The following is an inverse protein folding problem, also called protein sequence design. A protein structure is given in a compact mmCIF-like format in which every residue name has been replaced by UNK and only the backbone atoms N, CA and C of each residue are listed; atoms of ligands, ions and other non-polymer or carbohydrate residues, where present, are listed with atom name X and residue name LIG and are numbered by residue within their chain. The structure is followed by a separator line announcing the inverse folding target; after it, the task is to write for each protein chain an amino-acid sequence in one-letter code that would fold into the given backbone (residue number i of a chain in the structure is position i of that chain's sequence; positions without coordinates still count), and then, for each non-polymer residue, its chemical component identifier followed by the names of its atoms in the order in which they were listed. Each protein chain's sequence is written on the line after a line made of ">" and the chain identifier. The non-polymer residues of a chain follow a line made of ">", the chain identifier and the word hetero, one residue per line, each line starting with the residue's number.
data_IF_104164820308
#
_entry.id   IF_104164820308
#
_cell.length_a   1.000
_cell.length_b   1.000
_cell.length_c   1.000
_cell.angle_alpha   90.00
_cell.angle_beta   90.00
_cell.angle_gamma   90.00
#
_symmetry.space_group_name_H-M   'P 1'
#
loop_
_entity.id
_entity.type
_entity.pdbx_description
1 polymer ?
#
# COMPACT_ATOMS: atom_id res chain seq x y z
N UNK A 1 9.39 -19.46 40.38
CA UNK A 1 9.40 -20.03 39.01
C UNK A 1 9.51 -19.66 37.92
N UNK A 2 9.49 -17.76 37.87
CA UNK A 2 9.35 -17.27 36.88
C UNK A 2 10.82 -16.50 36.54
N UNK A 3 12.04 -16.14 37.66
CA UNK A 3 13.67 -16.09 37.52
C UNK A 3 14.28 -16.70 36.54
N UNK A 4 14.00 -18.00 36.78
CA UNK A 4 15.20 -19.18 36.59
C UNK A 4 14.69 -19.18 34.70
N UNK A 5 13.68 -19.00 34.30
CA UNK A 5 13.31 -19.38 33.13
C UNK A 5 13.67 -18.15 32.08
N UNK A 6 13.81 -16.74 32.39
CA UNK A 6 14.53 -15.76 31.91
C UNK A 6 15.67 -15.90 31.56
N UNK A 7 16.84 -16.12 32.62
CA UNK A 7 17.69 -16.61 32.72
C UNK A 7 18.64 -17.52 31.46
N UNK A 8 17.28 -18.57 31.71
CA UNK A 8 17.30 -19.85 30.63
C UNK A 8 17.65 -19.42 28.90
N UNK A 9 16.73 -18.11 29.03
CA UNK A 9 16.31 -17.57 27.82
C UNK A 9 17.20 -16.25 27.25
N UNK A 10 17.72 -15.91 28.47
CA UNK A 10 19.11 -14.75 28.24
C UNK A 10 20.16 -15.45 27.67
N UNK A 11 20.83 -16.55 28.44
CA UNK A 11 21.86 -17.58 28.25
C UNK A 11 21.57 -18.30 26.91
N UNK A 12 20.34 -18.55 26.41
CA UNK A 12 20.40 -19.34 24.88
C UNK A 12 20.60 -17.67 23.66
N UNK A 13 20.21 -16.45 24.00
CA UNK A 13 20.51 -15.16 23.13
C UNK A 13 21.58 -14.87 23.51
N UNK A 14 22.27 -15.32 24.47
CA UNK A 14 23.81 -14.77 24.74
C UNK A 14 24.67 -15.98 24.57
N UNK A 15 24.23 -17.05 24.00
CA UNK A 15 24.83 -18.15 23.24
C UNK A 15 26.14 -17.63 22.32
N UNK A 16 27.49 -18.15 22.14
CA UNK A 16 27.84 -17.71 21.39
C UNK A 16 27.39 -18.17 20.02
N UNK A 17 26.73 -18.76 19.81
CA UNK A 17 26.47 -19.54 18.55
C UNK A 17 25.41 -18.90 17.46
N UNK A 18 24.31 -18.12 18.89
CA UNK A 18 23.18 -17.18 18.05
C UNK A 18 24.15 -15.69 18.23
N UNK A 19 24.68 -15.15 18.74
CA UNK A 19 25.76 -14.09 18.73
C UNK A 19 26.09 -14.36 17.32
N UNK A 20 26.77 -15.17 16.93
CA UNK A 20 28.03 -15.53 15.79
C UNK A 20 26.58 -15.61 14.50
N UNK A 21 25.99 -15.88 14.77
CA UNK A 21 25.28 -16.45 13.86
C UNK A 21 24.42 -15.31 13.53
N UNK A 22 23.88 -14.18 14.49
CA UNK A 22 23.44 -12.98 13.86
C UNK A 22 24.36 -11.68 13.47
N UNK A 23 25.69 -12.45 14.26
CA UNK A 23 26.03 -11.14 13.38
C UNK A 23 26.86 -12.01 12.05
N UNK A 24 26.89 -12.65 12.19
CA UNK A 24 27.45 -13.17 10.29
C UNK A 24 25.89 -13.26 9.13
N UNK A 25 24.60 -12.92 9.75
CA UNK A 25 23.69 -12.75 9.00
C UNK A 25 23.63 -10.95 8.94
N UNK A 26 24.16 -10.56 9.74
CA UNK A 26 23.84 -9.04 10.07
C UNK A 26 25.01 -8.24 8.75
N UNK A 27 26.37 -9.05 8.92
CA UNK A 27 27.42 -8.53 7.88
C UNK A 27 26.65 -8.91 6.39
N UNK A 28 26.09 -10.08 6.34
CA UNK A 28 25.61 -10.59 4.48
C UNK A 28 24.98 -9.26 4.65
N UNK A 29 23.80 -9.23 5.55
CA UNK A 29 22.85 -8.18 5.16
C UNK A 29 23.22 -6.74 4.64
N UNK A 30 24.65 -6.57 5.73
CA UNK A 30 25.49 -4.90 5.48
C UNK A 30 26.06 -5.68 3.53
N UNK A 31 26.72 -6.38 3.36
CA UNK A 31 27.33 -6.69 2.42
C UNK A 31 26.15 -6.37 1.24
N UNK A 32 25.29 -7.35 1.41
CA UNK A 32 23.84 -6.64 0.25
C UNK A 32 23.40 -5.39 -0.05
N UNK A 33 23.18 -4.72 1.24
CA UNK A 33 22.93 -3.29 1.41
C UNK A 33 23.58 -2.15 0.62
N UNK A 34 25.40 -2.77 0.92
CA UNK A 34 26.28 -1.84 0.34
C UNK A 34 26.47 -2.26 -1.18
N UNK A 35 26.15 -3.54 -1.97
CA UNK A 35 26.32 -3.79 -3.23
C UNK A 35 24.84 -2.95 -3.76
N UNK A 36 23.81 -2.98 -3.32
CA UNK A 36 22.41 -2.58 -3.86
C UNK A 36 22.88 -0.99 -3.57
N UNK A 37 23.63 -0.18 -3.06
CA UNK A 37 23.56 1.37 -2.89
C UNK A 37 24.82 1.31 -4.10
N UNK A 38 26.30 0.08 -4.15
CA UNK A 38 26.84 0.55 -5.18
C UNK A 38 25.92 0.27 -6.62
N UNK A 39 25.07 -0.87 -6.28
CA UNK A 39 24.35 -0.71 -7.79
C UNK A 39 23.56 0.74 -8.36
N UNK A 40 22.91 0.96 -7.31
CA UNK A 40 21.84 2.06 -7.35
C UNK A 40 22.87 3.79 -8.19
N UNK A 41 23.56 3.70 -7.55
CA UNK A 41 24.90 4.88 -7.48
C UNK A 41 25.46 4.64 -8.85
N UNK A 42 25.78 3.44 -9.28
CA UNK A 42 26.18 3.08 -10.68
C UNK A 42 25.08 3.38 -11.58
N UNK A 43 23.74 2.88 -12.00
CA UNK A 43 23.03 3.19 -12.32
C UNK A 43 22.54 4.88 -12.58
N UNK A 44 22.23 6.13 -11.59
CA UNK A 44 22.95 7.21 -11.64
C UNK A 44 23.36 7.43 -12.27
N UNK A 45 24.90 7.21 -12.10
CA UNK A 45 25.72 7.66 -13.22
C UNK A 45 25.82 6.94 -14.56
N UNK A 46 25.81 6.31 -14.67
CA UNK A 46 25.60 6.05 -16.25
C UNK A 46 24.18 6.69 -17.39
N UNK A 47 23.28 7.47 -15.90
CA UNK A 47 22.13 7.65 -16.80
C UNK A 47 21.14 6.51 -17.39
N UNK A 48 21.42 5.79 -16.99
CA UNK A 48 20.18 4.46 -17.33
C UNK A 48 18.74 5.06 -17.42
N UNK A 49 18.39 5.48 -18.50
CA UNK A 49 17.07 5.54 -18.22
C UNK A 49 16.77 4.28 -18.46
N UNK A 50 15.67 4.14 -17.66
CA UNK A 50 14.86 3.08 -17.07
C UNK A 50 13.77 2.61 -18.71
N UNK A 51 14.57 2.35 -20.01
CA UNK A 51 13.79 1.94 -20.93
C UNK A 51 13.92 0.37 -20.50
N UNK A 52 12.56 -0.05 -19.43
CA UNK A 52 12.10 -1.73 -19.06
C UNK A 52 10.89 -1.39 -20.36
N UNK A 53 11.34 -1.67 -21.57
CA UNK A 53 10.43 -2.55 -22.47
C UNK A 53 9.88 -4.08 -21.64
N UNK A 54 8.79 -3.41 -20.70
CA UNK A 54 8.84 -4.51 -19.72
C UNK A 54 7.68 -5.71 -20.83
N UNK A 55 8.56 -6.84 -20.87
CA UNK A 55 7.87 -8.53 -21.37
C UNK A 55 6.35 -7.96 -21.45
N UNK A 56 5.80 -8.63 -23.07
CA UNK A 56 4.71 -9.03 -23.13
C UNK A 56 3.95 -9.89 -22.36
N UNK A 57 4.15 -10.39 -21.31
CA UNK A 57 3.65 -11.40 -20.18
C UNK A 57 3.26 -9.63 -19.80
N UNK A 58 1.54 -9.99 -20.19
CA UNK A 58 0.49 -9.57 -19.16
C UNK A 58 0.65 -10.26 -17.59
N UNK A 59 1.71 -9.28 -16.98
CA UNK A 59 1.71 -9.36 -15.60
C UNK A 59 0.47 -8.09 -15.04
N UNK A 60 -0.76 -8.73 -15.24
CA UNK A 60 -1.63 -8.35 -14.58
C UNK A 60 -1.34 -7.62 -13.53
N UNK A 61 -1.20 -6.42 -13.15
CA UNK A 61 -1.11 -5.94 -12.17
C UNK A 61 -2.50 -6.32 -11.23
N UNK A 62 -2.11 -6.85 -10.18
CA UNK A 62 -2.88 -7.46 -8.83
C UNK A 62 -3.72 -6.05 -8.71
N UNK A 63 -5.33 -6.34 -8.97
CA UNK A 63 -6.00 -5.30 -8.90
C UNK A 63 -6.01 -4.32 -7.58
N UNK A 64 -5.66 -3.68 -7.27
CA UNK A 64 -5.47 -2.88 -6.37
C UNK A 64 -7.02 -2.45 -5.62
N UNK A 65 -7.10 -3.15 -4.59
CA UNK A 65 -8.58 -2.67 -3.97
C UNK A 65 -8.60 -1.82 -2.95
N UNK A 66 -9.59 -1.05 -2.61
CA UNK A 66 -9.92 -0.21 -1.96
C UNK A 66 -9.49 -0.71 -0.02
N UNK A 67 -10.09 -2.04 0.14
CA UNK A 67 -9.39 -2.62 1.40
C UNK A 67 -7.79 -2.57 1.87
N UNK A 68 -8.39 -1.97 3.16
CA UNK A 68 -6.70 -1.99 3.46
C UNK A 68 -6.92 -2.75 5.09
N UNK A 69 -5.68 -3.25 6.00
CA UNK A 69 -6.06 -3.42 7.51
C UNK A 69 -4.93 -2.26 8.05
N UNK A 70 -5.88 -0.97 8.60
CA UNK A 70 -4.99 -0.44 8.86
C UNK A 70 -3.87 -0.58 10.13
N UNK A 71 -4.24 -1.44 10.85
CA UNK A 71 -3.32 -2.04 11.86
C UNK A 71 -2.10 -2.38 11.36
N UNK A 72 -2.08 -2.69 9.87
CA UNK A 72 -0.47 -2.87 9.65
C UNK A 72 0.22 -1.65 8.73
N UNK A 73 -0.25 -0.50 9.18
CA UNK A 73 0.68 1.09 8.70
C UNK A 73 1.23 1.46 9.69
N UNK A 74 2.52 1.29 9.60
CA UNK A 74 2.96 1.67 10.68
C UNK A 74 4.30 3.38 9.96
N UNK A 75 4.46 3.68 10.96
CA UNK A 75 5.52 5.05 10.76
C UNK A 75 4.99 6.16 9.16
N UNK A 76 3.96 6.06 8.93
CA UNK A 76 2.90 7.17 7.83
C UNK A 76 1.93 7.91 8.69
N UNK A 77 2.20 8.41 10.01
CA UNK A 77 1.29 9.04 10.94
C UNK A 77 1.19 10.72 10.28
N UNK A 78 2.45 10.88 10.22
CA UNK A 78 2.76 11.96 9.40
C UNK A 78 2.10 12.43 8.32
N UNK A 79 2.30 11.51 7.40
CA UNK A 79 2.00 11.82 6.39
C UNK A 79 0.59 11.75 5.47
N UNK A 80 -0.10 10.68 6.64
CA UNK A 80 -1.69 10.60 6.45
C UNK A 80 -1.97 11.72 6.96
N UNK A 81 -1.50 12.23 8.15
CA UNK A 81 -2.47 13.93 8.99
C UNK A 81 -2.15 15.19 7.89
N UNK A 82 -0.96 15.01 7.11
CA UNK A 82 -0.21 16.27 5.85
C UNK A 82 -1.25 15.73 5.25
N UNK A 83 -1.81 14.62 3.94
CA UNK A 83 -2.69 14.44 3.31
C UNK A 83 -3.86 14.89 3.77
N UNK A 84 -4.63 14.20 5.10
CA UNK A 84 -5.59 14.71 5.29
C UNK A 84 -6.29 15.79 5.57
N UNK A 85 -5.28 17.02 6.00
CA UNK A 85 -5.36 18.26 5.98
C UNK A 85 -5.78 18.78 4.52
N UNK A 86 -4.87 18.35 3.66
CA UNK A 86 -5.29 18.47 1.89
C UNK A 86 -6.24 18.21 1.26
N UNK A 87 -6.84 17.08 1.94
CA UNK A 87 -7.98 16.63 1.17
C UNK A 87 -8.99 17.06 1.62
N UNK A 88 -9.47 17.73 2.93
CA UNK A 88 -10.25 18.25 3.78
C UNK A 88 -10.39 19.65 3.28
N UNK A 89 -9.29 20.79 2.98
CA UNK A 89 -9.39 22.15 2.73
C UNK A 89 -10.02 22.09 1.09
N UNK A 90 -11.28 23.24 1.55
CA UNK A 90 -11.82 23.69 0.64
C UNK A 90 -10.93 25.00 -0.18
N UNK A 91 -9.89 24.65 -1.14
CA UNK A 91 -8.89 25.84 -1.66
C UNK A 91 -10.81 26.30 -2.57
N UNK A 92 -10.68 28.01 -2.81
CA UNK A 92 -11.69 28.02 -3.42
C UNK A 92 -10.78 28.36 -4.83
N UNK A 93 -10.17 27.25 -5.60
CA UNK A 93 -9.73 27.14 -7.02
C UNK A 93 -10.76 26.90 -7.72
N UNK A 94 -10.27 27.50 -9.13
CA UNK A 94 -11.63 27.54 -10.21
C UNK A 94 -11.80 26.48 -10.94
N UNK A 95 -11.12 25.58 -10.51
CA UNK A 95 -10.93 23.96 -10.88
C UNK A 95 -12.49 23.41 -10.77
N UNK A 96 -12.84 22.43 -11.53
CA UNK A 96 -13.46 21.44 -10.70
C UNK A 96 -13.22 20.37 -9.98
N UNK A 97 -11.86 20.12 -9.54
CA UNK A 97 -10.98 19.46 -8.93
C UNK A 97 -9.82 19.67 -8.23
N UNK A 98 -9.31 19.35 -7.18
CA UNK A 98 -7.81 19.51 -6.81
C UNK A 98 -7.32 17.78 -7.26
N UNK A 99 -5.77 17.88 -7.37
CA UNK A 99 -4.87 16.59 -7.64
C UNK A 99 -4.56 16.68 -5.91
N UNK A 100 -4.16 15.43 -5.15
CA UNK A 100 -3.02 15.40 -4.52
C UNK A 100 -2.49 14.31 -5.05
N UNK A 101 -1.13 14.45 -5.12
CA UNK A 101 -0.31 13.20 -5.48
C UNK A 101 0.62 12.39 -4.41
N UNK A 102 0.30 11.16 -4.45
CA UNK A 102 1.52 11.20 -3.51
C UNK A 102 2.94 10.10 -4.54
N UNK A 103 4.03 10.47 -3.72
CA UNK A 103 5.09 10.05 -5.09
C UNK A 103 6.13 9.24 -4.20
N UNK A 104 6.54 8.36 -4.79
CA UNK A 104 7.75 8.03 -4.44
C UNK A 104 8.28 5.84 -5.08
N UNK A 105 9.95 5.40 -4.37
CA UNK A 105 9.67 4.27 -4.81
C UNK A 105 9.03 3.59 -5.03
N UNK A 106 9.03 2.35 -5.63
CA UNK A 106 8.18 1.02 -5.83
C UNK A 106 8.06 0.31 -4.54
N UNK A 107 7.30 -0.19 -4.21
CA UNK A 107 6.91 -0.75 -2.68
C UNK A 107 6.88 -0.19 -1.38
N UNK A 108 6.69 1.11 -1.71
CA UNK A 108 7.05 2.17 -0.49
C UNK A 108 6.04 2.33 0.27
N UNK A 109 4.51 2.09 -0.10
CA UNK A 109 3.23 1.52 0.65
C UNK A 109 2.54 3.14 0.33
N UNK A 110 2.82 3.70 -1.23
CA UNK A 110 1.71 4.50 -1.85
C UNK A 110 0.31 4.28 -1.80
N UNK A 111 0.00 2.76 -2.42
CA UNK A 111 -1.23 2.27 -2.26
C UNK A 111 -1.88 2.61 -0.83
N UNK A 112 -1.12 1.82 0.01
CA UNK A 112 -1.43 1.33 0.99
C UNK A 112 -2.05 2.76 1.72
N UNK A 113 -1.06 3.57 1.73
CA UNK A 113 -1.65 5.08 2.24
C UNK A 113 -2.69 5.64 1.46
N UNK A 114 -2.82 6.06 0.28
CA UNK A 114 -4.02 6.46 -0.54
C UNK A 114 -5.13 5.26 0.40
N UNK A 115 -5.77 4.39 0.65
CA UNK A 115 -6.29 3.13 1.26
C UNK A 115 -6.92 3.70 2.60
N UNK A 116 -5.72 4.27 3.30
CA UNK A 116 -6.18 4.48 4.79
C UNK A 116 -6.45 6.01 4.79
N UNK A 117 -6.12 6.75 3.43
CA UNK A 117 -6.99 8.43 3.48
C UNK A 117 -8.27 7.92 3.07
N UNK A 118 -8.62 7.00 2.06
CA UNK A 118 -9.91 6.83 1.25
C UNK A 118 -10.79 6.41 1.94
N UNK A 119 -10.04 5.39 3.39
CA UNK A 119 -11.17 4.77 4.41
C UNK A 119 -11.16 4.98 5.39
N UNK A 120 -10.90 6.96 5.83
CA UNK A 120 -10.68 7.83 7.27
C UNK A 120 -12.04 8.19 6.92
N UNK A 121 -12.21 7.97 8.18
CA UNK A 121 -14.09 8.79 8.72
C UNK A 121 -14.71 9.56 8.25
N UNK A 122 -13.01 10.73 8.33
CA UNK A 122 -13.27 12.21 8.14
C UNK A 122 -13.23 12.84 6.54
N UNK A 123 -12.90 11.09 5.68
CA UNK A 123 -12.55 12.01 4.40
C UNK A 123 -14.22 11.23 3.91
N UNK A 124 -14.64 10.08 4.35
CA UNK A 124 -16.51 9.27 4.40
C UNK A 124 -17.10 10.28 4.55
N UNK A 125 -16.99 11.10 5.82
CA UNK A 125 -17.76 12.14 6.07
C UNK A 125 -18.22 13.19 5.32
N UNK A 126 -16.53 14.05 4.21
CA UNK A 126 -16.45 14.90 3.78
C UNK A 126 -17.14 14.80 2.38
N UNK A 127 -16.86 13.62 1.46
CA UNK A 127 -17.24 13.51 0.14
C UNK A 127 -18.46 12.62 -0.17
N UNK A 128 -19.55 13.24 -0.57
CA UNK A 128 -21.04 12.88 -1.39
C UNK A 128 -20.51 11.42 -1.51
N UNK A 129 -19.33 11.72 -3.19
CA UNK A 129 -19.13 10.32 -3.46
C UNK A 129 -17.59 9.94 -3.34
N UNK A 130 -17.61 9.02 -3.49
CA UNK A 130 -15.98 8.29 -3.16
C UNK A 130 -16.22 7.02 -4.09
N UNK A 131 -15.09 6.77 -5.00
CA UNK A 131 -14.46 6.27 -6.10
C UNK A 131 -13.37 5.69 -5.84
N UNK A 132 -13.30 3.85 -6.11
CA UNK A 132 -11.66 3.69 -6.23
C UNK A 132 -11.24 2.88 -7.06
N UNK A 133 -10.85 3.46 -7.91
CA UNK A 133 -10.97 3.02 -9.55
C UNK A 133 -8.90 2.66 -9.84
N UNK A 134 -8.45 1.57 -9.63
CA UNK A 134 -7.10 1.17 -10.38
C UNK A 134 -6.84 1.16 -11.74
N UNK A 135 -6.47 2.12 -12.16
CA UNK A 135 -5.95 1.68 -13.27
C UNK A 135 -4.77 1.20 -13.98
N UNK A 136 -4.83 0.33 -15.00
CA UNK A 136 -3.96 -0.48 -15.74
C UNK A 136 -3.14 -0.28 -16.79
N UNK A 137 -1.90 -0.60 -16.88
CA UNK A 137 -1.01 -0.19 -17.88
C UNK A 137 -1.80 0.27 -19.45
N UNK A 138 -2.71 -0.48 -19.93
CA UNK A 138 -3.12 0.14 -20.55
C UNK A 138 -4.62 1.39 -20.57
N UNK A 139 -4.56 2.30 -20.93
CA UNK A 139 -5.41 3.23 -20.83
C UNK A 139 -6.70 3.39 -21.76
N UNK A 140 -7.04 2.62 -21.29
CA UNK A 140 -8.42 3.04 -21.94
C UNK A 140 -9.56 3.89 -21.09
N UNK A 141 -9.42 5.13 -21.94
CA UNK A 141 -10.81 6.14 -21.14
C UNK A 141 -12.20 5.45 -20.75
N UNK A 142 -12.91 4.71 -21.70
CA UNK A 142 -13.73 4.19 -21.71
C UNK A 142 -14.00 3.31 -20.44
N UNK A 143 -13.18 2.06 -20.59
CA UNK A 143 -13.15 1.31 -19.59
C UNK A 143 -13.04 1.74 -18.11
N UNK A 144 -12.58 2.90 -18.23
CA UNK A 144 -11.74 4.13 -16.64
C UNK A 144 -13.05 4.93 -16.35
N UNK A 145 -13.60 5.25 -17.46
CA UNK A 145 -14.67 6.36 -17.08
C UNK A 145 -16.20 5.14 -16.68
N UNK A 146 -15.96 3.86 -17.60
CA UNK A 146 -17.47 3.45 -16.96
C UNK A 146 -17.36 2.86 -15.48
N UNK A 147 -16.04 2.08 -15.01
CA UNK A 147 -15.44 1.80 -13.81
C UNK A 147 -15.97 2.74 -12.74
N UNK A 148 -15.30 4.34 -13.12
CA UNK A 148 -15.82 5.27 -11.88
C UNK A 148 -17.72 5.64 -12.15
N UNK A 149 -18.12 5.21 -13.17
CA UNK A 149 -19.48 5.82 -13.16
C UNK A 149 -20.36 4.52 -12.51
N UNK A 150 -19.66 3.36 -12.33
CA UNK A 150 -20.62 2.23 -11.95
C UNK A 150 -19.91 2.65 -10.19
N UNK A 151 -18.74 2.93 -9.74
CA UNK A 151 -18.28 3.38 -8.24
C UNK A 151 -19.63 4.15 -7.54
N UNK A 152 -19.29 5.15 -8.36
CA UNK A 152 -20.54 6.75 -8.00
C UNK A 152 -21.57 6.04 -8.06
N UNK A 153 -22.41 5.10 -8.11
CA UNK A 153 -23.96 4.51 -8.05
C UNK A 153 -24.31 4.75 -9.28
N UNK A 154 -23.64 4.65 -10.65
CA UNK A 154 -24.33 4.82 -11.85
C UNK A 154 -25.00 3.49 -12.74
N UNK A 155 -24.73 2.26 -11.37
CA UNK A 155 -25.45 0.47 -12.11
C UNK A 155 -24.47 0.44 -13.26
N UNK A 156 -25.51 -0.42 -13.74
CA UNK A 156 -25.02 -1.70 -15.00
C UNK A 156 -24.61 -0.85 -16.07
N UNK A 157 -25.30 0.04 -15.94
CA UNK A 157 -25.47 0.99 -17.64
C UNK A 157 -24.39 0.86 -18.94
N UNK A 158 -25.51 0.36 -20.13
CA UNK A 158 -24.55 -0.02 -21.39
C UNK A 158 -24.53 1.82 -22.03
N UNK A 159 -23.46 1.75 -22.41
CA UNK A 159 -23.22 3.07 -23.19
C UNK A 159 -23.16 2.74 -24.30
N UNK A 160 -23.08 3.64 -25.89
CA UNK A 160 -22.51 2.97 -27.30
C UNK A 160 -21.47 3.57 -27.47
N UNK A 161 -20.94 4.70 -26.74
CA UNK A 161 -19.95 5.58 -27.21
C UNK A 161 -19.59 6.39 -25.76
N UNK A 162 -18.15 6.46 -25.56
CA UNK A 162 -17.84 7.48 -25.11
C UNK A 162 -18.58 8.65 -24.54
N UNK A 163 -18.90 9.77 -25.32
CA UNK A 163 -19.46 10.66 -25.15
C UNK A 163 -20.95 10.79 -23.72
N UNK A 164 -21.89 9.36 -24.16
CA UNK A 164 -23.31 9.46 -23.72
C UNK A 164 -22.65 9.09 -22.20
N UNK A 165 -21.64 8.14 -21.94
CA UNK A 165 -20.55 7.74 -20.63
C UNK A 165 -20.26 9.13 -20.02
N UNK A 166 -19.51 9.83 -20.72
CA UNK A 166 -19.30 10.80 -20.10
C UNK A 166 -20.71 12.18 -19.62
N UNK A 167 -21.60 11.84 -20.41
CA UNK A 167 -22.65 12.61 -20.04
C UNK A 167 -23.61 12.46 -18.58
N UNK A 168 -24.13 11.08 -18.43
CA UNK A 168 -23.79 10.34 -17.27
C UNK A 168 -23.48 10.71 -16.47
N UNK A 169 -22.59 10.17 -16.45
CA UNK A 169 -20.83 10.91 -15.33
C UNK A 169 -21.06 11.87 -14.73
N UNK A 170 -21.42 12.85 -15.59
CA UNK A 170 -21.39 14.65 -15.18
C UNK A 170 -22.56 14.50 -14.54
N UNK A 171 -23.70 13.94 -15.02
CA UNK A 171 -25.04 14.11 -14.48
C UNK A 171 -24.91 13.82 -12.63
N UNK A 172 -24.35 12.73 -12.37
CA UNK A 172 -24.54 11.76 -11.39
C UNK A 172 -23.00 12.85 -10.75
N UNK A 173 -22.36 12.91 -11.02
CA UNK A 173 -21.21 13.86 -10.29
C UNK A 173 -21.93 15.41 -10.23
N UNK A 174 -22.81 15.99 -11.12
CA UNK A 174 -22.82 17.40 -10.45
C UNK A 174 -23.27 18.21 -9.39
N UNK A 175 -22.79 19.22 -8.89
CA UNK A 175 -23.06 19.66 -7.98
C UNK A 175 -22.35 19.17 -6.41
N UNK A 176 -22.14 17.73 -6.16
CA UNK A 176 -21.57 16.77 -5.48
C UNK A 176 -20.23 17.15 -5.23
N UNK A 177 -19.84 16.43 -4.48
CA UNK A 177 -18.27 16.64 -3.98
C UNK A 177 -17.84 15.23 -4.01
N UNK A 178 -16.52 14.95 -4.64
CA UNK A 178 -16.18 13.36 -5.07
C UNK A 178 -15.03 13.26 -4.47
N UNK A 179 -14.06 11.91 -4.00
CA UNK A 179 -13.04 11.78 -4.07
C UNK A 179 -13.10 10.84 -5.20
N UNK A 180 -12.00 11.01 -5.76
CA UNK A 180 -11.88 9.82 -6.60
C UNK A 180 -9.90 8.95 -6.33
N UNK A 181 -9.78 8.15 -6.61
CA UNK A 181 -8.48 7.71 -5.85
C UNK A 181 -8.19 6.64 -7.39
N UNK A 182 -6.98 6.96 -7.86
CA UNK A 182 -6.52 6.02 -9.12
C UNK A 182 -5.24 5.75 -8.84
N UNK A 183 -4.50 4.57 -9.17
CA UNK A 183 -3.21 3.96 -9.14
C UNK A 183 -2.56 3.95 -10.11
N UNK A 184 -1.27 4.98 -10.80
CA UNK A 184 -0.53 4.65 -11.61
C UNK A 184 -0.45 5.98 -12.47
N UNK A 185 0.39 6.59 -12.97
CA UNK A 185 0.69 8.02 -13.48
C UNK A 185 0.03 7.92 -15.00
N UNK A 186 0.30 7.35 -15.64
CA UNK A 186 0.00 7.12 -17.30
C UNK A 186 -1.34 7.62 -17.57
N UNK A 187 -2.04 7.46 -16.70
CA UNK A 187 -3.99 7.78 -16.48
C UNK A 187 -4.09 9.42 -16.85
N UNK A 188 -3.00 10.26 -16.38
CA UNK A 188 -3.73 11.54 -16.32
C UNK A 188 -3.06 12.64 -17.16
N UNK A 189 -1.41 11.54 -17.42
CA UNK A 189 -0.71 12.55 -18.60
C UNK A 189 -1.50 13.48 -19.76
N UNK A 190 -2.43 12.60 -20.88
CA UNK A 190 -3.72 13.79 -21.29
C UNK A 190 -4.29 14.06 -20.16
N UNK A 191 -4.12 15.12 -19.01
CA UNK A 191 -4.55 15.80 -18.40
C UNK A 191 -5.99 16.90 -19.24
N UNK A 192 -6.11 17.28 -19.92
CA UNK A 192 -7.03 17.90 -21.13
C UNK A 192 -8.45 17.07 -21.41
N UNK A 193 -8.07 16.02 -21.27
CA UNK A 193 -9.13 14.90 -21.69
C UNK A 193 -9.96 14.77 -20.06
N UNK A 194 -9.54 14.27 -19.01
CA UNK A 194 -9.36 13.83 -17.41
C UNK A 194 -10.48 15.31 -16.85
N UNK A 195 -10.04 16.10 -16.95
CA UNK A 195 -10.43 17.48 -16.07
C UNK A 195 -11.72 18.04 -16.86
N UNK A 196 -11.61 18.13 -18.34
CA UNK A 196 -12.82 18.49 -19.15
C UNK A 196 -14.02 17.56 -18.58
N UNK A 197 -13.83 16.31 -18.38
CA UNK A 197 -14.76 15.36 -18.82
C UNK A 197 -16.01 15.13 -17.00
N UNK A 198 -14.84 15.50 -16.37
CA UNK A 198 -15.36 15.26 -14.78
C UNK A 198 -15.57 16.90 -13.93
N UNK A 199 -16.94 16.98 -13.92
CA UNK A 199 -17.16 18.39 -13.07
C UNK A 199 -17.95 17.94 -11.79
N UNK A 200 -17.39 18.35 -11.10
CA UNK A 200 -18.30 17.83 -9.72
C UNK A 200 -18.76 19.77 -8.92
N UNK A 201 -19.01 19.59 -7.71
CA UNK A 201 -18.67 20.65 -6.72
C UNK A 201 -17.39 21.23 -6.61
N UNK A 202 -17.56 22.22 -6.38
CA UNK A 202 -15.95 23.18 -5.30
C UNK A 202 -15.85 21.92 -4.15
N UNK A 203 -14.35 21.72 -3.78
CA UNK A 203 -13.72 20.74 -3.22
C UNK A 203 -13.68 19.40 -3.42
N UNK A 204 -14.13 18.61 -4.42
CA UNK A 204 -13.80 18.08 -5.04
C UNK A 204 -12.38 17.40 -5.33
N UNK A 205 -11.97 16.24 -4.79
CA UNK A 205 -10.62 16.05 -5.13
C UNK A 205 -10.17 14.83 -5.80
N UNK A 206 -9.06 14.05 -5.86
CA UNK A 206 -8.42 13.34 -6.86
C UNK A 206 -7.42 13.07 -6.37
N UNK A 207 -7.13 12.02 -5.36
CA UNK A 207 -6.22 10.90 -4.99
C UNK A 207 -5.13 10.40 -6.24
N UNK A 208 -3.56 10.57 -6.78
CA UNK A 208 -3.04 9.72 -7.22
C UNK A 208 -1.73 9.64 -6.66
N UNK A 209 -1.72 8.05 -7.07
CA UNK A 209 -0.71 7.28 -6.56
C UNK A 209 0.13 6.95 -7.96
N UNK A 210 1.98 7.30 -7.48
CA UNK A 210 2.99 7.38 -9.08
C UNK A 210 4.60 6.98 -8.50
N UNK A 211 5.04 6.60 -9.42
CA UNK A 211 6.64 6.57 -8.67
C UNK A 211 7.20 7.61 -9.99
N UNK A 212 6.99 8.13 -10.90
CA UNK A 212 7.31 9.29 -11.38
C UNK A 212 6.91 10.57 -11.03
N UNK A 213 7.73 10.73 -10.74
CA UNK A 213 7.64 12.94 -10.48
C UNK A 213 7.00 13.81 -11.22
N UNK A 214 7.96 13.42 -12.60
CA UNK A 214 7.22 14.59 -13.97
C UNK A 214 6.03 14.70 -14.07
N UNK A 215 4.57 13.54 -13.80
CA UNK A 215 3.59 13.12 -13.95
C UNK A 215 2.85 13.93 -12.97
N UNK A 216 3.53 14.84 -11.71
CA UNK A 216 2.72 15.59 -10.41
C UNK A 216 2.80 16.73 -11.30
N UNK A 217 3.36 17.44 -12.45
CA UNK A 217 3.45 18.34 -12.75
C UNK A 217 2.77 18.40 -14.31
N UNK A 218 2.57 17.68 -14.69
CA UNK A 218 1.73 17.22 -15.80
C UNK A 218 0.27 17.17 -15.82
N UNK A 219 -0.14 17.12 -14.52
CA UNK A 219 -1.64 17.34 -13.92
C UNK A 219 -1.52 18.01 -13.50
N UNK A 220 -1.07 19.56 -13.29
CA UNK A 220 -1.29 20.30 -12.04
C UNK A 220 -1.79 19.95 -10.47
N UNK A 221 -1.11 19.05 -10.30
CA UNK A 221 -1.14 18.67 -8.94
C UNK A 221 -0.74 19.54 -7.43
N UNK A 222 -1.45 20.00 -6.68
CA UNK A 222 -1.18 20.58 -5.85
C UNK A 222 -0.03 20.30 -4.79
N UNK A 223 1.25 20.36 -5.11
CA UNK A 223 2.22 19.76 -3.92
C UNK A 223 2.04 18.39 -3.87
N UNK A 224 2.59 17.80 -4.72
CA UNK A 224 2.90 16.29 -5.06
C UNK A 224 3.55 15.95 -3.29
N UNK A 225 3.00 14.83 -2.68
CA UNK A 225 3.71 14.55 -0.98
C UNK A 225 4.57 13.34 -1.70
N UNK A 226 6.39 13.51 -1.12
CA UNK A 226 6.65 12.40 -1.40
C UNK A 226 6.72 11.84 -0.54
N UNK A 227 6.47 10.35 -0.20
CA UNK A 227 7.07 9.57 0.37
C UNK A 227 8.70 9.24 0.59
N UNK A 228 8.83 9.49 1.70
CA UNK A 228 10.31 9.35 1.91
C UNK A 228 10.45 7.92 2.32
N UNK A 229 11.55 7.00 2.75
CA UNK A 229 11.39 5.79 3.25
C UNK A 229 11.45 5.92 4.90
N UNK A 230 11.06 4.62 5.23
CA UNK A 230 10.51 4.62 6.79
C UNK A 230 11.62 4.83 7.50
N UNK A 231 11.98 5.20 8.80
CA UNK A 231 13.07 5.42 9.44
C UNK A 231 13.00 4.28 10.16
N UNK A 232 13.88 3.78 10.63
CA UNK A 232 15.28 2.45 10.94
C UNK A 232 13.78 2.16 12.19
N UNK A 233 13.63 2.66 12.79
CA UNK A 233 12.77 2.54 14.05
C UNK A 233 11.46 1.78 13.70
N UNK A 234 10.55 3.07 12.74
CA UNK A 234 9.44 2.37 12.01
C UNK A 234 9.56 1.05 11.32
N UNK A 235 10.49 0.72 10.36
CA UNK A 235 11.28 -0.24 9.48
C UNK A 235 11.26 -1.62 10.51
N UNK A 236 11.94 -1.38 11.72
CA UNK A 236 11.69 -2.62 12.63
C UNK A 236 10.66 -3.22 12.90
N UNK A 237 9.87 -1.75 13.60
CA UNK A 237 8.71 -2.11 14.56
C UNK A 237 7.45 -2.67 13.44
N UNK A 238 7.50 -2.26 12.00
CA UNK A 238 6.89 -2.94 11.03
C UNK A 238 7.16 -4.57 10.87
N UNK A 239 8.39 -5.02 10.73
CA UNK A 239 9.06 -6.04 10.46
C UNK A 239 8.83 -7.28 11.92
N UNK A 240 8.81 -6.57 12.90
CA UNK A 240 8.22 -7.18 14.16
C UNK A 240 7.22 -7.74 14.23
N UNK A 241 6.09 -6.38 13.32
CA UNK A 241 4.59 -6.76 13.25
C UNK A 241 3.84 -7.77 12.51
N UNK A 242 4.83 -8.02 11.48
CA UNK A 242 4.48 -9.24 10.41
C UNK A 242 5.17 -9.95 11.02
N UNK A 243 6.35 -10.24 11.73
CA UNK A 243 6.63 -11.51 12.07
C UNK A 243 5.91 -12.02 13.41
N UNK A 244 5.34 -11.38 13.94
CA UNK A 244 4.01 -11.43 15.32
C UNK A 244 3.07 -12.54 14.94
N UNK A 245 2.51 -11.25 13.69
CA UNK A 245 1.50 -11.58 12.69
C UNK A 245 1.63 -13.32 12.36
N UNK A 246 2.80 -13.99 11.69
CA UNK A 246 2.98 -15.04 11.31
C UNK A 246 3.14 -16.33 12.19
N UNK A 247 4.19 -16.11 13.54
CA UNK A 247 4.11 -16.65 14.68
C UNK A 247 2.63 -16.76 15.03
N UNK A 248 1.55 -15.58 15.27
CA UNK A 248 0.04 -16.21 16.09
C UNK A 248 -0.41 -17.17 15.13
N UNK A 249 -0.34 -16.81 13.60
CA UNK A 249 -0.97 -17.52 12.69
C UNK A 249 -0.77 -19.26 12.30
N UNK A 250 0.98 -19.49 12.43
CA UNK A 250 1.35 -20.40 12.62
C UNK A 250 0.91 -21.61 13.86
N UNK A 251 0.77 -20.90 15.31
CA UNK A 251 0.10 -20.82 16.60
C UNK A 251 -1.44 -21.72 16.51
N UNK A 252 -2.17 -20.62 15.94
CA UNK A 252 -3.38 -20.63 15.56
C UNK A 252 -3.58 -21.73 14.81
N UNK A 253 -3.47 -22.15 13.65
CA UNK A 253 -3.11 -23.25 12.77
C UNK A 253 -2.38 -24.90 13.76
N UNK A 254 -1.56 -24.65 14.38
CA UNK A 254 -1.39 -25.83 14.95
C UNK A 254 -2.35 -26.27 16.16
N UNK A 255 -2.62 -25.61 17.10
CA UNK A 255 -4.00 -25.68 18.22
C UNK A 255 -4.94 -26.21 17.36
N UNK A 256 -5.39 -25.75 16.06
CA UNK A 256 -6.41 -26.22 15.17
C UNK A 256 -6.43 -27.37 14.79
N UNK A 257 -4.97 -28.05 14.51
CA UNK A 257 -4.84 -29.37 14.02
C UNK A 257 -5.05 -30.25 15.11
N UNK A 258 -4.36 -30.00 16.42
CA UNK A 258 -4.42 -30.50 17.71
C UNK A 258 -5.83 -31.60 18.37
N UNK A 259 -6.69 -30.31 18.05
CA UNK A 259 -8.16 -30.78 18.17
C UNK A 259 -8.91 -31.89 17.26
N UNK A 260 -8.26 -32.01 15.89
CA UNK A 260 -8.69 -33.05 14.71
C UNK A 260 -7.91 -34.39 15.50
N UNK A 261 -6.96 -34.60 16.24
CA UNK A 261 -6.59 -36.00 16.25
C UNK A 261 -6.29 -36.46 17.81
N UNK A 262 -7.33 -37.33 18.22
CA UNK A 262 -6.53 -37.94 19.74
C UNK A 262 -5.60 -38.91 19.49
N UNK A 263 -4.27 -38.73 19.70
CA UNK A 263 -3.21 -39.35 19.15
C UNK A 263 -2.93 -40.35 19.77
N UNK A 264 -2.95 -41.77 19.06
CA UNK A 264 -2.58 -43.20 19.67
C UNK A 264 -1.19 -43.16 19.98
N UNK A 265 -0.96 -43.71 21.27
CA UNK A 265 0.06 -43.62 22.48
C UNK A 265 1.91 -43.45 22.23
N UNK A 266 2.11 -43.52 20.95
CA UNK A 266 3.53 -43.12 20.33
C UNK A 266 3.97 -41.76 19.77
N UNK A 267 2.64 -41.45 19.38
CA UNK A 267 3.18 -39.89 18.59
C UNK A 267 3.40 -39.01 19.54
N UNK A 268 3.24 -38.54 20.52
CA UNK A 268 3.15 -37.98 21.59
C UNK A 268 4.73 -37.36 21.47
N UNK A 269 5.85 -38.59 21.69
CA UNK A 269 7.05 -37.61 22.23
C UNK A 269 7.82 -36.68 21.04
N UNK A 270 7.33 -37.18 19.47
CA UNK A 270 7.55 -36.01 18.78
C UNK A 270 6.71 -34.98 18.96
N UNK A 271 5.56 -34.99 18.81
CA UNK A 271 4.78 -33.84 19.13
C UNK A 271 4.78 -32.75 19.73
N UNK A 272 5.37 -32.89 21.25
CA UNK A 272 6.27 -32.58 22.12
C UNK A 272 7.05 -31.40 21.92
N UNK A 273 7.83 -32.26 21.45
CA UNK A 273 9.71 -31.78 20.91
C UNK A 273 9.21 -30.49 19.68
N UNK A 274 8.10 -30.79 18.86
CA UNK A 274 7.94 -29.33 17.49
C UNK A 274 7.13 -28.48 18.55
N UNK A 275 6.02 -29.02 19.26
CA UNK A 275 5.41 -27.66 20.50
C UNK A 275 6.25 -27.22 21.21
N UNK A 276 7.41 -28.04 21.76
CA UNK A 276 8.35 -27.07 22.37
C UNK A 276 9.51 -26.25 21.46
N UNK A 277 9.50 -26.50 20.52
CA UNK A 277 10.55 -25.86 19.81
C UNK A 277 9.43 -24.70 19.34
N UNK A 278 8.28 -24.19 18.77
CA UNK A 278 7.51 -23.41 18.30
C UNK A 278 7.45 -22.17 19.44
N UNK A 279 6.89 -22.94 20.62
CA UNK A 279 6.80 -21.78 22.02
C UNK A 279 7.68 -21.64 22.44
N UNK A 280 9.33 -22.17 22.18
CA UNK A 280 10.50 -21.50 22.42
C UNK A 280 10.90 -20.44 21.16
N UNK A 281 10.49 -20.85 20.17
CA UNK A 281 10.50 -19.41 19.23
C UNK A 281 9.62 -18.49 19.17
N UNK A 282 8.16 -18.56 20.30
CA UNK A 282 7.04 -17.81 20.23
C UNK A 282 7.52 -17.04 21.96
N UNK A 283 8.34 -17.65 22.01
CA UNK A 283 9.59 -16.77 23.79
C UNK A 283 10.13 -15.68 23.43
N UNK A 284 11.08 -15.74 22.41
CA UNK A 284 12.21 -14.93 21.88
C UNK A 284 11.76 -13.62 21.53
N UNK A 285 11.22 -12.58 22.75
CA UNK A 285 11.21 -11.22 22.93
C UNK A 285 12.45 -10.77 23.41
#
# INVERSE_FOLDING_TARGET
>A
MKPIFYLILLSYFLSPRNIIYGRKMSSKLQDITTRLHQIVEQKFFLLLVENVERSTRKSRRLEETSLVDESKIVGREKDKEALLSKLLEDESTNRSFDVVSIVGLGGIGKTTLAQALYNDKKVEDHFQLRAWVCVSDEFDVFAITKAIFQAVGGGNQTFDNLNLLQVALREKLLKKSFLLTTSGAKTMMNGNSFNAQVVGASGSKVIVTTRNITVTTAINSVGAHPLEVLSDEAALSLFDNEYEHQVHTINSLTKSSLHLHEPKSGTQILHWTVLSWVVSLSTMR
#
